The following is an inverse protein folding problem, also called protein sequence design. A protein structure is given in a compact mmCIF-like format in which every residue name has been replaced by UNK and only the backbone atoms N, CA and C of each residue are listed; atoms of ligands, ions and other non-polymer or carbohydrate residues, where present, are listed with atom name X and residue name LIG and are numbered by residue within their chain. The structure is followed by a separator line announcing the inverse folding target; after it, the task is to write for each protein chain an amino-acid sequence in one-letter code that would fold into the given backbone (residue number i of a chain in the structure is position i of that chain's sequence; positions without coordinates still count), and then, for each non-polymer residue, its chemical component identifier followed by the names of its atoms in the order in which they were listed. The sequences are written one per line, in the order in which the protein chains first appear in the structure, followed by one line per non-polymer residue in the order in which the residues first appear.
data_IF_787745198673
#
_entry.id   IF_787745198673
#
_cell.length_a   1.000
_cell.length_b   1.000
_cell.length_c   1.000
_cell.angle_alpha   90.00
_cell.angle_beta   90.00
_cell.angle_gamma   90.00
#
_symmetry.space_group_name_H-M   'P 1'
#
loop_
_entity.id
_entity.type
_entity.pdbx_description
1 polymer ?
#
# COMPACT_ATOMS: atom_id res chain seq x y z
N UNK A 1 -0.09 17.67 17.54
CA UNK A 1 0.75 16.64 17.75
C UNK A 1 0.27 15.81 16.34
N UNK A 2 0.98 15.23 15.45
CA UNK A 2 0.79 14.61 14.70
C UNK A 2 0.95 12.70 14.57
N UNK A 3 0.40 12.01 14.35
CA UNK A 3 0.31 10.43 14.58
C UNK A 3 0.59 10.14 13.29
N UNK A 4 -0.66 10.27 12.23
CA UNK A 4 -0.41 8.89 11.20
C UNK A 4 1.01 9.56 10.16
N UNK A 5 1.88 9.96 10.83
CA UNK A 5 3.14 10.32 10.07
C UNK A 5 3.99 9.32 9.14
N UNK A 6 4.27 9.52 8.13
CA UNK A 6 5.39 8.49 7.87
C UNK A 6 6.11 7.73 7.90
N UNK A 7 6.93 8.27 9.60
CA UNK A 7 7.62 7.22 10.70
C UNK A 7 6.12 5.98 10.92
N UNK A 8 5.00 6.48 11.33
CA UNK A 8 4.17 5.42 11.99
C UNK A 8 3.43 4.59 10.77
N UNK A 9 3.59 5.10 9.49
CA UNK A 9 3.25 3.96 8.84
C UNK A 9 4.41 2.99 8.14
N UNK A 10 5.90 3.64 8.02
CA UNK A 10 6.74 2.63 7.96
C UNK A 10 6.68 1.65 9.27
N UNK A 11 6.47 2.16 10.49
CA UNK A 11 6.14 1.07 11.40
C UNK A 11 5.36 0.23 10.93
N UNK A 12 4.23 0.28 10.60
CA UNK A 12 3.21 -0.49 10.19
C UNK A 12 3.48 -1.99 8.72
N UNK A 13 4.56 -0.96 8.03
CA UNK A 13 5.30 -2.13 7.10
C UNK A 13 5.82 -2.89 7.99
N UNK A 14 6.81 -2.82 8.93
CA UNK A 14 7.47 -3.73 10.07
C UNK A 14 6.83 -4.36 10.66
N UNK A 15 5.40 -4.38 11.05
CA UNK A 15 4.47 -5.70 12.63
C UNK A 15 4.54 -6.79 11.77
N UNK A 16 4.83 -7.27 10.29
CA UNK A 16 5.14 -8.59 10.08
C UNK A 16 6.39 -8.98 9.56
N UNK A 17 7.64 -8.56 10.04
CA UNK A 17 8.56 -8.77 9.55
C UNK A 17 9.06 -10.40 9.49
N UNK A 18 8.64 -11.53 10.25
CA UNK A 18 8.32 -12.84 10.25
C UNK A 18 7.66 -13.95 9.33
N UNK A 19 6.29 -13.44 8.60
CA UNK A 19 5.88 -13.77 8.02
C UNK A 19 5.84 -14.38 6.51
N UNK A 20 5.53 -14.98 6.09
CA UNK A 20 6.63 -15.91 5.31
C UNK A 20 7.85 -16.70 5.08
N UNK A 21 8.65 -16.65 6.78
CA UNK A 21 9.76 -17.03 6.83
C UNK A 21 10.01 -18.44 7.29
N UNK A 22 10.81 -19.16 6.93
CA UNK A 22 10.89 -20.51 7.70
C UNK A 22 12.16 -21.17 8.18
N UNK A 23 12.39 -21.36 9.19
CA UNK A 23 14.20 -21.64 9.57
C UNK A 23 14.37 -23.01 8.84
N UNK A 24 15.70 -22.58 8.47
CA UNK A 24 16.49 -23.50 7.66
C UNK A 24 17.94 -23.85 8.36
N UNK A 25 18.35 -25.31 8.23
CA UNK A 25 19.64 -25.42 9.30
C UNK A 25 21.13 -25.02 8.22
N UNK A 26 20.69 -25.08 6.72
CA UNK A 26 21.52 -24.30 5.94
C UNK A 26 21.82 -22.80 5.58
N UNK A 27 20.77 -22.14 6.18
CA UNK A 27 20.85 -20.53 6.32
C UNK A 27 22.14 -20.12 7.22
N UNK A 28 22.84 -20.70 7.94
CA UNK A 28 24.03 -20.37 8.85
C UNK A 28 25.03 -19.68 8.31
N UNK A 29 25.14 -20.28 6.81
CA UNK A 29 26.49 -19.66 6.04
C UNK A 29 26.09 -19.44 4.73
N UNK A 30 26.74 -18.56 3.72
CA UNK A 30 26.84 -18.58 2.60
C UNK A 30 27.00 -19.52 1.76
N UNK A 31 25.75 -20.49 1.17
CA UNK A 31 25.47 -21.94 0.63
C UNK A 31 24.90 -21.44 -0.84
N UNK A 32 25.55 -21.41 -2.13
CA UNK A 32 24.91 -21.21 -3.30
C UNK A 32 24.39 -22.40 -3.79
N UNK A 33 24.89 -23.72 -3.58
CA UNK A 33 23.76 -24.80 -3.72
C UNK A 33 22.62 -24.62 -3.03
N UNK A 34 22.41 -24.55 -2.09
CA UNK A 34 20.75 -24.16 -1.17
C UNK A 34 20.44 -22.97 -1.96
N UNK A 35 21.26 -21.70 -1.85
CA UNK A 35 20.26 -20.68 -2.79
C UNK A 35 19.75 -21.28 -4.25
N UNK A 36 20.41 -21.55 -4.90
CA UNK A 36 20.39 -22.39 -6.67
C UNK A 36 18.62 -22.93 -6.48
N UNK A 37 18.89 -24.16 -5.33
CA UNK A 37 17.48 -24.80 -5.37
C UNK A 37 16.51 -23.98 -4.73
N UNK A 38 16.50 -23.38 -3.46
CA UNK A 38 15.21 -22.33 -3.51
C UNK A 38 14.88 -21.12 -4.57
N UNK A 39 16.31 -20.86 -5.49
CA UNK A 39 15.16 -19.88 -5.88
C UNK A 39 14.66 -20.69 -7.28
N UNK A 40 15.11 -21.79 -7.77
CA UNK A 40 14.36 -22.59 -8.98
C UNK A 40 13.19 -22.95 -8.62
N UNK A 41 12.72 -23.35 -7.07
CA UNK A 41 11.55 -23.70 -6.75
C UNK A 41 10.63 -22.44 -6.35
N UNK A 42 11.33 -20.89 -6.17
CA UNK A 42 10.34 -20.03 -6.17
C UNK A 42 10.27 -19.50 -7.30
N UNK A 43 11.25 -19.58 -8.18
CA UNK A 43 10.17 -19.25 -9.52
C UNK A 43 9.67 -20.10 -10.22
N UNK A 44 9.64 -21.31 -9.81
CA UNK A 44 8.73 -22.29 -10.67
C UNK A 44 7.63 -21.69 -10.09
N UNK A 45 7.31 -21.24 -8.80
CA UNK A 45 5.79 -21.40 -7.90
C UNK A 45 5.43 -19.49 -8.31
N UNK A 46 5.74 -18.74 -8.44
CA UNK A 46 6.18 -17.49 -9.18
C UNK A 46 5.41 -17.68 -10.57
N UNK A 47 5.92 -18.46 -11.53
CA UNK A 47 5.43 -19.04 -12.92
C UNK A 47 4.65 -19.52 -12.89
N UNK A 48 3.98 -20.31 -12.20
CA UNK A 48 2.65 -21.26 -11.89
C UNK A 48 1.75 -20.04 -11.14
N UNK A 49 1.60 -19.22 -10.51
CA UNK A 49 0.83 -18.23 -9.99
C UNK A 49 0.56 -17.38 -10.73
N UNK A 50 1.51 -16.75 -12.10
CA UNK A 50 1.61 -16.21 -13.29
C UNK A 50 0.78 -16.13 -14.09
N UNK A 51 0.81 -17.67 -14.22
CA UNK A 51 0.27 -18.72 -14.87
C UNK A 51 -1.14 -18.27 -14.78
N UNK A 52 -1.71 -19.24 -13.97
CA UNK A 52 -2.77 -18.98 -12.93
C UNK A 52 -3.54 -18.12 -12.96
N UNK A 53 -3.18 -16.57 -12.76
CA UNK A 53 -3.64 -15.00 -13.09
C UNK A 53 -3.84 -15.42 -14.55
N UNK A 54 -2.68 -15.30 -15.13
CA UNK A 54 -3.15 -15.20 -16.65
C UNK A 54 -4.52 -15.62 -17.44
N UNK A 55 -4.17 -17.07 -17.24
CA UNK A 55 -5.54 -17.67 -17.61
C UNK A 55 -6.57 -17.52 -16.86
N UNK A 56 -6.84 -16.58 -15.98
CA UNK A 56 -8.29 -16.61 -15.66
C UNK A 56 -8.89 -15.75 -16.42
N UNK A 57 -10.46 -15.92 -16.80
CA UNK A 57 -11.11 -15.44 -18.13
C UNK A 57 -12.01 -14.66 -16.60
N UNK A 58 -12.04 -13.01 -17.54
CA UNK A 58 -12.75 -12.13 -16.97
C UNK A 58 -14.38 -11.79 -17.18
N UNK A 59 -14.55 -13.22 -17.82
CA UNK A 59 -15.91 -13.20 -18.19
C UNK A 59 -16.86 -13.91 -16.84
N UNK A 60 -15.89 -14.71 -15.33
CA UNK A 60 -15.84 -14.85 -14.44
C UNK A 60 -16.74 -13.74 -14.01
N UNK A 61 -16.13 -12.38 -14.00
CA UNK A 61 -16.73 -11.02 -13.61
C UNK A 61 -18.43 -10.60 -13.92
N UNK A 62 -18.87 -11.28 -15.03
CA UNK A 62 -20.05 -11.00 -15.36
C UNK A 62 -21.38 -12.12 -14.32
N UNK A 63 -20.31 -13.13 -13.99
CA UNK A 63 -21.09 -14.05 -12.99
C UNK A 63 -20.95 -13.62 -11.89
N UNK A 64 -22.06 -13.23 -11.41
CA UNK A 64 -22.25 -12.96 -9.44
C UNK A 64 -23.84 -12.99 -9.46
N UNK A 65 -24.02 -14.24 -8.28
CA UNK A 65 -25.06 -14.10 -7.69
C UNK A 65 -26.86 -14.78 -8.15
N UNK A 66 -26.02 -15.24 -9.37
CA UNK A 66 -27.54 -14.80 -10.41
C UNK A 66 -28.41 -13.52 -10.76
N UNK A 67 -27.96 -12.53 -10.40
CA UNK A 67 -28.53 -11.29 -10.91
C UNK A 67 -27.65 -10.77 -11.83
N UNK A 68 -28.00 -9.89 -12.97
CA UNK A 68 -27.21 -9.66 -14.41
C UNK A 68 -26.96 -8.12 -13.93
N UNK A 69 -27.28 -7.25 -12.90
CA UNK A 69 -27.55 -5.80 -13.05
C UNK A 69 -25.92 -5.17 -12.49
N UNK A 70 -24.72 -5.08 -13.09
CA UNK A 70 -23.91 -4.20 -12.92
C UNK A 70 -24.11 -3.44 -13.75
N UNK A 71 -24.07 -1.75 -13.26
CA UNK A 71 -23.56 -0.71 -13.67
C UNK A 71 -22.99 -0.58 -15.38
N UNK A 72 -23.76 0.68 -16.27
CA UNK A 72 -23.12 -0.01 -17.53
C UNK A 72 -21.62 0.31 -17.96
N UNK A 73 -20.93 1.16 -17.22
CA UNK A 73 -19.92 1.04 -17.15
C UNK A 73 -19.28 0.22 -16.24
N UNK A 74 -19.42 -0.63 -15.43
CA UNK A 74 -18.38 -1.58 -14.66
C UNK A 74 -18.54 -3.07 -16.31
N UNK A 75 -20.02 -2.60 -16.73
CA UNK A 75 -19.67 -3.82 -17.66
C UNK A 75 -19.01 -3.19 -19.09
N UNK A 76 -18.85 -2.91 -19.45
CA UNK A 76 -17.63 -2.02 -20.30
C UNK A 76 -16.41 -2.09 -20.05
N UNK A 77 -16.61 -1.61 -18.68
CA UNK A 77 -15.18 -2.13 -18.45
C UNK A 77 -14.92 -3.88 -18.38
N UNK A 78 -15.46 -4.59 -17.88
CA UNK A 78 -15.24 -6.16 -18.27
C UNK A 78 -15.14 -6.77 -19.57
N UNK A 79 -16.15 -5.90 -20.68
CA UNK A 79 -16.34 -6.41 -21.92
C UNK A 79 -14.38 -5.58 -22.40
N UNK A 80 -14.06 -4.75 -22.11
CA UNK A 80 -12.77 -4.36 -22.88
C UNK A 80 -12.11 -5.06 -21.64
N UNK A 81 -11.81 -5.86 -20.99
CA UNK A 81 -11.10 -7.46 -20.07
C UNK A 81 -11.27 -8.18 -21.27
N UNK A 82 -12.38 -8.79 -21.73
CA UNK A 82 -12.54 -9.83 -22.32
C UNK A 82 -11.77 -9.63 -23.54
N UNK A 83 -12.08 -8.50 -24.05
CA UNK A 83 -11.17 -7.92 -25.27
C UNK A 83 -10.02 -8.20 -25.30
N UNK A 84 -9.45 -7.36 -24.64
CA UNK A 84 -7.70 -7.86 -24.17
C UNK A 84 -7.53 -9.27 -23.79
N UNK A 85 -8.15 -9.99 -23.19
CA UNK A 85 -8.02 -11.50 -22.40
C UNK A 85 -8.27 -12.02 -24.18
N UNK A 86 -8.98 -11.92 -24.96
CA UNK A 86 -9.26 -12.43 -26.30
C UNK A 86 -7.83 -12.83 -27.07
N UNK A 87 -7.60 -11.04 -27.35
CA UNK A 87 -6.43 -11.14 -28.30
C UNK A 87 -4.96 -11.08 -27.60
N UNK A 88 -4.75 -11.64 -26.24
CA UNK A 88 -3.37 -11.18 -25.65
C UNK A 88 -2.86 -12.56 -26.51
N UNK A 89 -1.32 -12.37 -26.49
CA UNK A 89 -0.21 -12.98 -26.69
C UNK A 89 -0.35 -14.66 -26.10
N UNK A 90 0.02 -15.63 -26.47
CA UNK A 90 0.63 -16.58 -25.44
C UNK A 90 1.32 -16.23 -24.76
N UNK A 91 1.26 -16.75 -23.00
CA UNK A 91 1.76 -16.59 -21.85
C UNK A 91 3.32 -16.87 -22.00
N UNK A 92 4.00 -15.79 -21.74
CA UNK A 92 5.65 -16.04 -22.41
C UNK A 92 6.24 -15.84 -20.41
N UNK A 93 6.56 -17.31 -20.58
CA UNK A 93 7.34 -17.71 -19.16
C UNK A 93 8.68 -17.18 -19.50
N UNK A 94 9.56 -16.79 -20.25
CA UNK A 94 10.92 -16.03 -20.07
C UNK A 94 10.63 -14.75 -20.00
N UNK A 95 10.17 -13.61 -20.06
CA UNK A 95 9.65 -12.71 -19.84
C UNK A 95 9.17 -12.86 -17.67
N UNK A 96 8.38 -13.50 -17.30
CA UNK A 96 8.10 -13.46 -15.76
C UNK A 96 9.59 -14.13 -15.13
N UNK A 97 10.79 -15.21 -16.01
CA UNK A 97 11.53 -14.96 -15.08
C UNK A 97 12.39 -14.53 -15.10
N UNK A 98 12.63 -13.24 -15.71
CA UNK A 98 13.64 -12.27 -15.85
C UNK A 98 12.85 -11.51 -15.27
N UNK A 99 11.58 -11.15 -14.93
CA UNK A 99 11.13 -10.38 -13.86
C UNK A 99 11.24 -11.11 -12.26
N UNK A 100 11.46 -12.09 -12.39
CA UNK A 100 11.10 -12.62 -11.48
C UNK A 100 12.66 -12.32 -10.32
N UNK A 101 13.58 -12.27 -11.53
CA UNK A 101 15.10 -12.59 -10.89
C UNK A 101 15.11 -11.09 -10.83
N UNK A 102 14.80 -9.75 -11.50
CA UNK A 102 14.74 -8.76 -11.09
C UNK A 102 13.92 -8.11 -9.89
N UNK A 103 12.71 -8.48 -9.66
CA UNK A 103 12.54 -8.56 -8.21
C UNK A 103 12.99 -9.15 -7.03
N UNK A 104 13.68 -10.40 -7.11
CA UNK A 104 14.39 -10.55 -6.35
C UNK A 104 15.63 -9.78 -6.16
N UNK A 105 16.58 -9.35 -6.97
CA UNK A 105 17.74 -8.45 -6.64
C UNK A 105 17.26 -7.43 -6.07
N UNK A 106 15.67 -6.58 -6.04
CA UNK A 106 15.40 -5.52 -5.84
C UNK A 106 14.63 -5.74 -4.56
N UNK A 107 14.27 -6.77 -3.77
CA UNK A 107 14.10 -7.52 -3.08
C UNK A 107 15.41 -7.42 -1.95
N UNK A 108 16.52 -7.72 -2.11
CA UNK A 108 17.67 -7.74 -1.50
C UNK A 108 17.78 -6.47 -1.44
N UNK A 109 18.18 -5.44 -1.97
CA UNK A 109 18.52 -4.35 -1.91
C UNK A 109 17.23 -4.03 -0.02
N UNK A 110 16.21 -3.80 -0.53
CA UNK A 110 14.92 -3.25 0.14
C UNK A 110 15.15 -4.12 1.68
N UNK A 111 15.55 -5.28 1.84
CA UNK A 111 15.36 -5.71 2.80
C UNK A 111 16.38 -5.63 3.59
N UNK A 112 17.89 -5.12 2.90
CA UNK A 112 18.82 -4.40 3.44
C UNK A 112 18.22 -3.31 4.36
N UNK A 113 17.63 -2.21 3.74
CA UNK A 113 17.73 -0.97 4.24
C UNK A 113 16.65 -0.93 4.75
N UNK A 114 15.60 -1.78 4.74
CA UNK A 114 14.25 -1.98 5.81
C UNK A 114 14.51 -2.46 6.93
N UNK A 115 15.50 -3.29 7.46
CA UNK A 115 15.54 -4.89 8.40
C UNK A 115 16.71 -3.29 9.58
N UNK A 116 15.93 -4.12 10.83
CA UNK A 116 17.22 -3.39 12.00
C UNK A 116 18.83 -4.29 11.46
N UNK A 117 19.87 -2.97 11.37
CA UNK A 117 21.25 -3.54 10.78
C UNK A 117 21.64 -4.83 11.98
N UNK A 118 21.70 -4.62 13.27
CA UNK A 118 22.02 -6.01 13.73
C UNK A 118 21.38 -7.61 13.72
N UNK A 119 19.79 -7.41 12.62
CA UNK A 119 19.45 -8.59 11.87
C UNK A 119 20.14 -8.92 10.67
N UNK A 120 20.36 -7.72 9.64
CA UNK A 120 21.04 -7.64 8.78
C UNK A 120 22.55 -8.51 8.96
N UNK A 121 23.00 -7.95 9.59
CA UNK A 121 24.71 -8.59 9.97
C UNK A 121 24.60 -10.16 10.37
N UNK A 122 23.54 -10.92 10.66
CA UNK A 122 23.06 -11.97 11.30
C UNK A 122 22.72 -12.99 10.45
N UNK A 123 22.26 -12.14 8.78
CA UNK A 123 22.00 -12.83 7.32
C UNK A 123 23.05 -13.48 6.62
N UNK A 124 23.68 -14.82 6.92
CA UNK A 124 24.82 -14.93 6.09
C UNK A 124 24.44 -15.18 4.37
N UNK A 125 23.13 -14.94 4.09
CA UNK A 125 23.00 -15.03 2.33
C UNK A 125 21.82 -14.26 2.77
N UNK A 126 22.00 -12.95 1.99
CA UNK A 126 20.79 -11.97 2.07
C UNK A 126 19.81 -12.71 0.95
N UNK A 127 20.10 -13.62 0.02
CA UNK A 127 19.35 -13.88 -1.68
C UNK A 127 18.48 -15.36 -0.49
N UNK A 128 19.12 -15.83 0.04
CA UNK A 128 18.33 -16.91 1.14
C UNK A 128 17.09 -16.53 1.60
N UNK A 129 17.59 -15.12 2.61
CA UNK A 129 16.76 -14.56 3.57
C UNK A 129 15.28 -14.38 2.36
N UNK A 130 15.96 -13.61 1.40
CA UNK A 130 14.61 -13.12 0.26
C UNK A 130 13.55 -14.09 -0.09
N UNK A 131 14.50 -15.00 -0.14
CA UNK A 131 13.51 -16.51 -0.64
C UNK A 131 12.38 -17.18 0.45
N UNK A 132 12.56 -16.78 2.11
CA UNK A 132 11.86 -16.60 2.59
C UNK A 132 12.11 -17.95 3.84
N UNK A 133 13.74 -17.53 4.11
CA UNK A 133 14.53 -18.56 5.07
C UNK A 133 15.53 -18.26 5.57
N UNK A 134 15.64 -18.09 7.07
CA UNK A 134 16.25 -17.92 8.00
C UNK A 134 16.59 -18.70 8.64
N UNK A 135 17.87 -18.40 10.38
CA UNK A 135 17.99 -19.14 10.94
C UNK A 135 17.12 -18.81 11.78
N UNK A 136 17.45 -19.61 13.27
CA UNK A 136 16.32 -19.75 14.52
C UNK A 136 16.88 -18.62 15.30
N UNK A 137 17.70 -17.95 15.33
CA UNK A 137 17.74 -16.74 15.97
C UNK A 137 17.52 -15.48 15.07
N UNK A 138 17.71 -15.30 13.95
CA UNK A 138 16.45 -14.43 13.47
C UNK A 138 15.54 -14.64 13.07
N UNK A 139 15.13 -15.72 13.20
CA UNK A 139 13.51 -16.04 13.62
C UNK A 139 12.91 -14.95 14.80
N UNK A 140 13.41 -15.60 15.67
CA UNK A 140 13.32 -15.03 16.91
C UNK A 140 13.45 -13.62 17.24
N UNK A 141 14.20 -13.03 16.85
CA UNK A 141 14.43 -11.37 16.73
C UNK A 141 13.37 -10.70 15.64
N UNK A 142 13.09 -11.26 14.07
CA UNK A 142 12.33 -10.65 13.99
C UNK A 142 10.65 -10.91 14.30
N UNK A 143 10.12 -12.33 15.09
CA UNK A 143 9.27 -12.01 15.71
C UNK A 143 9.26 -11.08 16.73
N UNK A 144 10.63 -10.77 17.87
CA UNK A 144 10.46 -9.79 18.32
C UNK A 144 10.22 -8.29 18.38
N UNK A 145 10.80 -8.08 17.47
CA UNK A 145 10.57 -6.82 16.84
C UNK A 145 9.11 -6.73 16.38
N UNK A 146 8.89 -7.44 15.54
CA UNK A 146 7.01 -7.27 15.25
C UNK A 146 6.42 -7.14 15.76
N UNK A 147 6.02 -7.81 17.04
CA UNK A 147 5.31 -7.68 18.17
C UNK A 147 5.60 -6.19 18.80
N UNK A 148 7.39 -5.53 18.82
CA UNK A 148 7.60 -4.06 19.56
C UNK A 148 6.49 -3.29 18.58
N UNK A 149 7.09 -3.41 17.48
CA UNK A 149 6.55 -2.60 15.90
C UNK A 149 5.15 -2.48 16.49
N UNK A 150 4.18 -3.20 16.52
CA UNK A 150 2.64 -3.37 16.44
C UNK A 150 2.39 -2.83 17.81
N UNK A 151 3.32 -3.00 19.11
CA UNK A 151 2.85 -2.46 20.25
C UNK A 151 2.90 -0.84 20.21
N UNK A 152 3.88 -0.71 19.39
CA UNK A 152 3.55 0.93 19.15
C UNK A 152 2.74 1.31 18.07
N UNK A 153 2.96 0.80 16.83
CA UNK A 153 1.68 1.32 16.21
C UNK A 153 0.36 1.47 16.67
N UNK A 154 0.23 0.12 17.67
CA UNK A 154 -1.02 0.04 18.06
C UNK A 154 -1.45 1.38 19.31
N UNK A 155 -0.33 1.59 20.10
CA UNK A 155 -0.21 2.72 20.68
C UNK A 155 -0.44 4.10 20.28
N UNK A 156 0.21 4.47 19.47
CA UNK A 156 -0.29 5.69 18.18
C UNK A 156 -1.01 5.66 17.59
N UNK A 157 -1.89 4.34 17.51
CA UNK A 157 -3.43 4.31 16.42
C UNK A 157 -4.62 4.73 18.22
N UNK A 158 -4.07 4.19 18.72
CA UNK A 158 -5.16 4.59 20.20
C UNK A 158 -5.09 6.04 20.43
N UNK A 159 -4.12 6.57 20.45
CA UNK A 159 -3.84 7.86 20.96
C UNK A 159 -4.14 8.77 20.07
N UNK A 160 -4.31 8.54 18.85
CA UNK A 160 -4.69 9.65 17.41
C UNK A 160 -6.43 9.29 17.79
N UNK A 161 -6.86 8.19 17.72
CA UNK A 161 -8.70 7.50 18.05
C UNK A 161 -9.33 8.67 19.22
N UNK A 162 -8.10 8.91 20.33
CA UNK A 162 -8.91 9.29 21.25
C UNK A 162 -8.42 10.67 20.95
N UNK A 163 -8.02 11.55 20.58
CA UNK A 163 -7.77 12.74 20.18
C UNK A 163 -8.71 12.99 18.94
N UNK A 164 -8.94 12.37 18.05
CA UNK A 164 -9.91 12.54 17.21
C UNK A 164 -11.31 12.43 17.49
N UNK A 165 -11.71 11.46 18.14
CA UNK A 165 -12.63 11.52 19.47
C UNK A 165 -13.26 12.83 20.02
N UNK A 166 -12.47 13.22 20.27
CA UNK A 166 -12.36 14.44 21.35
C UNK A 166 -12.32 15.57 20.79
N UNK A 167 -12.21 16.05 19.07
CA UNK A 167 -12.49 16.94 18.50
C UNK A 167 -13.80 17.08 17.69
N UNK A 168 -14.90 16.49 18.87
CA UNK A 168 -16.05 16.78 18.40
C UNK A 168 -16.95 16.68 16.85
N UNK A 169 -16.15 16.45 15.69
CA UNK A 169 -16.10 16.39 14.52
C UNK A 169 -17.13 15.14 14.03
N UNK A 170 -18.23 15.58 13.32
CA UNK A 170 -19.03 15.24 12.99
C UNK A 170 -19.04 13.95 11.84
N UNK A 171 -19.69 12.86 12.49
CA UNK A 171 -19.17 11.39 11.82
C UNK A 171 -20.11 11.83 9.97
N UNK A 172 -20.77 12.57 10.11
CA UNK A 172 -20.68 12.75 8.41
C UNK A 172 -19.65 13.13 7.52
N UNK A 173 -18.64 14.32 8.31
CA UNK A 173 -17.68 14.80 8.10
C UNK A 173 -16.51 13.94 7.68
N UNK A 174 -16.43 13.07 8.82
CA UNK A 174 -15.23 12.04 9.15
C UNK A 174 -15.50 10.39 8.63
N UNK A 175 -16.80 10.51 8.12
CA UNK A 175 -16.94 8.86 7.02
C UNK A 175 -16.57 9.09 5.31
N UNK A 176 -16.78 10.68 5.11
CA UNK A 176 -16.78 11.10 4.07
C UNK A 176 -15.57 11.74 3.39
N UNK A 177 -14.44 12.32 4.26
CA UNK A 177 -13.19 12.36 3.89
C UNK A 177 -12.30 10.77 4.17
N UNK A 178 -12.73 9.92 3.39
CA UNK A 178 -12.11 8.67 3.10
C UNK A 178 -11.30 8.15 2.06
N UNK A 179 -10.52 8.53 1.73
CA UNK A 179 -9.79 8.54 0.02
C UNK A 179 -8.63 6.82 0.45
N UNK A 180 -8.44 6.21 1.03
CA UNK A 180 -7.24 5.44 1.25
C UNK A 180 -7.72 4.24 -0.22
N UNK A 181 -6.45 4.51 -0.59
CA UNK A 181 -6.05 3.89 -1.93
C UNK A 181 -6.85 4.56 -3.46
N UNK A 182 -7.60 5.63 -2.99
CA UNK A 182 -8.01 6.27 -4.34
C UNK A 182 -6.55 6.89 -4.94
N UNK A 183 -6.55 6.86 -6.00
CA UNK A 183 -5.32 7.70 -6.59
C UNK A 183 -5.97 9.18 -7.06
N UNK A 184 -4.72 10.19 -6.96
CA UNK A 184 -5.08 11.62 -7.26
C UNK A 184 -4.85 11.63 -8.76
N UNK A 185 -5.89 12.11 -9.46
CA UNK A 185 -5.75 12.71 -10.91
C UNK A 185 -5.70 13.74 -11.00
N UNK A 186 -6.01 14.79 -9.95
CA UNK A 186 -5.83 16.58 -10.53
C UNK A 186 -5.92 16.59 -8.77
N UNK A 187 -4.66 17.98 -8.98
CA UNK A 187 -4.52 18.85 -7.37
C UNK A 187 -4.59 20.02 -8.01
N UNK A 188 -5.68 20.97 -7.85
CA UNK A 188 -5.75 22.43 -7.99
C UNK A 188 -5.67 23.16 -7.04
N UNK A 189 -4.55 24.26 -6.75
CA UNK A 189 -4.42 25.20 -5.37
C UNK A 189 -4.85 26.77 -6.51
N UNK A 190 -5.47 27.39 -5.29
CA UNK A 190 -6.10 28.66 -5.88
C UNK A 190 -7.11 29.32 -4.36
N UNK A 191 -8.34 29.72 -4.79
CA UNK A 191 -9.02 30.54 -4.09
C UNK A 191 -9.56 28.90 -3.49
N UNK A 192 -9.58 27.99 -3.66
CA UNK A 192 -10.35 26.88 -3.15
C UNK A 192 -8.84 25.87 -3.09
N UNK A 193 -8.31 24.17 -2.74
CA UNK A 193 -8.02 23.26 -3.18
C UNK A 193 -8.96 22.26 -3.78
N UNK A 194 -8.64 21.91 -4.50
CA UNK A 194 -9.88 20.86 -5.38
C UNK A 194 -8.55 19.33 -5.46
N UNK A 195 -9.20 18.28 -4.81
CA UNK A 195 -8.46 17.12 -5.56
C UNK A 195 -9.69 16.63 -6.07
N UNK A 196 -9.47 15.84 -7.40
CA UNK A 196 -9.88 14.64 -8.10
C UNK A 196 -9.53 13.33 -7.55
N UNK A 197 -10.34 11.99 -8.01
CA UNK A 197 -9.36 11.07 -7.66
C UNK A 197 -10.04 10.04 -8.30
N UNK A 198 -9.07 9.03 -8.95
CA UNK A 198 -9.30 7.77 -9.07
C UNK A 198 -10.18 6.66 -8.42
N UNK A 199 -11.56 6.33 -7.90
CA UNK A 199 -11.98 5.80 -7.18
C UNK A 199 -11.86 3.90 -6.91
N UNK A 200 -11.29 3.79 -7.87
CA UNK A 200 -10.84 2.41 -8.14
C UNK A 200 -10.49 1.40 -7.13
N UNK A 201 -9.21 1.90 -6.80
CA UNK A 201 -8.82 1.33 -5.75
C UNK A 201 -9.09 1.42 -4.29
N UNK A 202 -9.95 2.56 -4.14
CA UNK A 202 -10.52 2.58 -2.70
C UNK A 202 -12.12 1.69 -2.74
N UNK A 203 -12.59 2.80 -1.28
CA UNK A 203 -13.73 1.94 -0.34
C UNK A 203 -14.95 2.79 -0.65
N UNK A 204 -14.68 4.26 -1.38
CA UNK A 204 -15.85 5.10 -1.57
C UNK A 204 -15.95 5.67 -2.81
N UNK A 205 -16.93 5.98 -3.55
CA UNK A 205 -17.32 6.48 -4.74
C UNK A 205 -17.31 8.10 -4.88
N UNK A 206 -16.95 8.80 -3.85
CA UNK A 206 -16.72 10.33 -3.81
C UNK A 206 -15.26 10.61 -4.25
N UNK A 207 -15.54 11.17 -5.32
CA UNK A 207 -14.36 11.32 -6.13
C UNK A 207 -14.14 12.61 -5.96
N UNK A 208 -14.66 13.47 -5.37
CA UNK A 208 -13.61 15.10 -5.34
C UNK A 208 -13.75 15.71 -3.79
N UNK A 209 -12.86 16.34 -3.20
CA UNK A 209 -12.56 16.71 -2.43
C UNK A 209 -12.01 18.40 -2.37
N UNK A 210 -13.34 19.46 -1.95
CA UNK A 210 -13.10 20.85 -2.27
C UNK A 210 -12.36 21.15 -0.80
N UNK A 211 -11.68 21.78 -0.37
CA UNK A 211 -11.28 22.81 0.68
C UNK A 211 -11.42 24.08 0.28
N UNK A 212 -12.56 24.98 1.49
CA UNK A 212 -13.18 25.89 1.20
C UNK A 212 -12.08 27.01 1.61
N UNK A 213 -11.69 28.15 1.32
CA UNK A 213 -10.66 29.44 1.90
C UNK A 213 -9.53 29.07 2.34
N UNK A 214 -8.39 28.32 1.82
CA UNK A 214 -7.58 27.11 2.42
C UNK A 214 -6.41 28.13 2.41
N UNK A 215 -5.40 27.51 3.74
CA UNK A 215 -4.43 28.03 3.96
C UNK A 215 -3.60 26.87 3.89
N UNK A 216 -2.86 26.44 2.38
CA UNK A 216 -2.15 25.47 2.50
C UNK A 216 -0.68 25.84 3.48
N UNK A 217 -0.28 25.00 4.23
CA UNK A 217 0.66 24.97 5.66
C UNK A 217 2.15 24.07 4.82
N UNK A 218 1.67 22.75 3.96
CA UNK A 218 2.69 22.05 3.70
C UNK A 218 2.04 21.18 2.42
N UNK A 219 3.04 21.54 0.72
CA UNK A 219 2.75 21.02 -0.47
C UNK A 219 3.90 20.49 -0.55
N UNK A 220 4.10 18.65 -0.76
CA UNK A 220 5.02 18.37 -0.73
C UNK A 220 4.66 17.85 -2.73
N UNK A 221 5.98 18.02 -3.43
CA UNK A 221 5.75 17.89 -5.09
C UNK A 221 5.45 16.39 -5.31
N UNK A 222 5.18 16.14 -6.34
CA UNK A 222 4.67 14.44 -7.07
C UNK A 222 3.36 13.94 -5.98
N UNK A 223 2.76 14.68 -6.07
CA UNK A 223 0.85 14.42 -5.37
C UNK A 223 0.29 13.51 -6.64
N UNK A 224 0.03 14.60 -7.84
CA UNK A 224 -0.72 13.64 -8.25
C UNK A 224 0.12 12.47 -9.15
N UNK A 225 -0.82 11.41 -9.23
CA UNK A 225 -0.55 10.23 -9.58
C UNK A 225 -0.23 9.29 -8.69
N UNK A 226 0.33 9.77 -7.16
CA UNK A 226 -0.27 8.90 -5.92
C UNK A 226 -0.96 8.49 -5.24
N UNK A 227 -0.78 7.54 -4.33
CA UNK A 227 -2.64 6.99 -4.06
C UNK A 227 -2.39 8.00 -2.47
N UNK A 228 -3.93 8.12 -2.10
CA UNK A 228 -4.09 8.69 -0.53
C UNK A 228 -3.77 7.05 0.36
N UNK A 229 -3.06 7.20 1.20
CA UNK A 229 -2.54 6.43 2.40
C UNK A 229 -3.67 6.83 3.64
N UNK A 230 -2.94 7.90 4.27
CA UNK A 230 -3.79 7.95 5.71
C UNK A 230 -3.99 9.85 6.01
N UNK A 231 -4.67 10.09 6.42
CA UNK A 231 -4.91 11.22 7.20
C UNK A 231 -5.54 11.34 8.58
N UNK A 232 -5.43 13.15 8.73
CA UNK A 232 -5.38 13.35 10.36
C UNK A 232 -6.20 14.90 10.11
N UNK A 233 -7.37 14.51 10.61
CA UNK A 233 -8.86 16.00 10.72
C UNK A 233 -8.76 16.73 11.63
N UNK A 234 -8.48 17.76 11.55
CA UNK A 234 -8.97 18.75 13.28
C UNK A 234 -9.53 19.63 13.15
N UNK A 235 -10.69 19.53 13.89
CA UNK A 235 -11.32 21.25 14.41
C UNK A 235 -10.02 21.97 14.87
N UNK A 236 -10.06 23.25 13.92
CA UNK A 236 -9.64 24.61 14.75
C UNK A 236 -10.49 25.72 14.89
N UNK A 237 -10.73 26.76 15.37
CA UNK A 237 -11.41 28.07 15.37
C UNK A 237 -12.13 28.37 14.98
N UNK A 238 -11.92 28.43 13.14
CA UNK A 238 -12.41 28.73 12.13
C UNK A 238 -12.54 27.58 11.16
N UNK A 239 -12.53 26.40 11.23
CA UNK A 239 -12.71 25.28 10.25
C UNK A 239 -12.22 24.15 10.74
N UNK A 240 -11.14 23.69 9.86
CA UNK A 240 -10.28 22.45 9.82
C UNK A 240 -9.13 22.25 9.00
N UNK A 241 -8.33 22.01 10.08
CA UNK A 241 -6.97 21.20 9.69
C UNK A 241 -6.84 19.83 9.32
N UNK A 242 -6.47 19.71 7.97
CA UNK A 242 -6.41 18.44 7.13
C UNK A 242 -4.87 17.94 7.14
N UNK A 243 -4.37 16.76 7.37
CA UNK A 243 -3.26 16.93 7.24
C UNK A 243 -3.49 15.19 6.17
N UNK A 244 -2.48 15.07 5.08
CA UNK A 244 -2.83 14.01 4.07
C UNK A 244 -1.59 13.13 3.93
N UNK A 245 -1.02 11.85 4.58
CA UNK A 245 -0.25 11.05 3.66
C UNK A 245 -0.06 10.35 2.36
N UNK A 246 0.33 10.54 1.32
CA UNK A 246 0.38 10.05 -0.01
C UNK A 246 1.33 9.47 -0.14
N UNK A 247 1.19 7.89 -0.74
CA UNK A 247 1.90 6.88 -1.73
C UNK A 247 3.25 7.73 -2.48
N UNK A 248 4.14 7.02 -3.19
CA UNK A 248 5.14 7.31 -3.86
C UNK A 248 6.31 7.77 -3.07
N UNK A 249 7.47 8.17 -4.36
CA UNK A 249 8.94 8.62 -4.01
C UNK A 249 8.70 9.78 -2.29
N UNK A 250 9.66 9.57 -1.48
CA UNK A 250 9.12 9.73 -0.13
C UNK A 250 8.36 9.88 0.57
N UNK A 251 6.99 9.25 0.10
CA UNK A 251 5.78 9.57 0.78
C UNK A 251 5.78 10.69 1.13
N UNK A 252 4.90 11.65 -0.44
CA UNK A 252 4.53 13.17 -0.16
C UNK A 252 3.64 13.43 0.98
N UNK A 253 3.62 14.68 1.73
CA UNK A 253 2.49 15.07 2.04
C UNK A 253 1.94 16.33 2.11
N UNK A 254 0.42 16.79 2.32
CA UNK A 254 -0.34 17.96 2.04
C UNK A 254 -1.03 18.39 3.74
N UNK A 255 -0.81 19.57 4.49
CA UNK A 255 -1.53 20.09 5.13
C UNK A 255 -2.35 21.49 4.66
N UNK A 256 -3.31 21.28 5.10
CA UNK A 256 -4.39 22.55 4.64
C UNK A 256 -4.90 22.64 5.98
N UNK A 257 -5.18 24.16 6.35
CA UNK A 257 -6.37 24.71 7.31
C UNK A 257 -7.51 25.16 5.83
N UNK A 258 -8.92 25.06 6.35
CA UNK A 258 -9.82 25.35 5.47
C UNK A 258 -10.72 25.92 6.20
N UNK A 259 -11.76 26.74 5.97
CA UNK A 259 -13.77 26.85 6.59
C UNK A 259 -14.10 25.26 6.42
N UNK A 260 -13.83 25.18 5.29
CA UNK A 260 -15.10 24.04 4.94
C UNK A 260 -14.32 23.11 4.30
N UNK A 261 -14.88 22.03 4.25
CA UNK A 261 -14.60 20.68 3.56
C UNK A 261 -15.83 20.35 2.45
N UNK A 262 -15.78 20.15 0.93
CA UNK A 262 -17.01 19.60 0.32
C UNK A 262 -16.17 18.61 0.21
N UNK A 263 -17.41 17.09 -0.27
CA UNK A 263 -17.08 15.94 -0.49
C UNK A 263 -18.07 15.71 -1.56
N UNK A 264 -18.04 15.41 -3.10
CA UNK A 264 -18.86 15.28 -4.11
C UNK A 264 -18.34 13.71 -4.73
N UNK A 265 -19.42 13.25 -5.28
CA UNK A 265 -19.74 12.23 -6.77
C UNK A 265 -19.78 13.37 -7.86
N UNK A 266 -19.04 13.10 -8.30
CA UNK A 266 -18.99 14.10 -9.74
C UNK A 266 -19.00 12.86 -10.64
#
# INVERSE_FOLDING_TARGET
MRYLTKEWYELCQRTGLHFGMRVHRGTYELNEALFLRRYKRKEKEYIELQREMYNTDPRFLLEQNGHVLKPAEERERIEKLIADYDVRPPFDELSYKLEFKSNLEWECKYQKERLPQEIVEQIADIRVFTLGYCTKEVMIQLKKQSAENRREMERVSNEYREVIIAQGISDEIRNRVQFHDCTVTELLTGEEVLIRFDTRGGFTNINKLTLVAPEIIKQDGGIVGTYWLYQELYRIDDGYELHVLFDGENMPELIVRCADILVEEE
#
